data_IF_689514066702
#
_entry.id   IF_689514066702
#
_cell.length_a   1.000
_cell.length_b   1.000
_cell.length_c   1.000
_cell.angle_alpha   90.00
_cell.angle_beta   90.00
_cell.angle_gamma   90.00
#
_symmetry.space_group_name_H-M   'P 1'
#
loop_
_entity.id
_entity.type
_entity.pdbx_description
1 polymer ?
#
# COMPACT_ATOMS: atom_id res chain seq x y z
N UNK A 1 26.11 41.76 44.40
CA UNK A 1 25.98 40.76 43.54
C UNK A 1 27.35 40.54 42.24
N UNK A 2 27.34 41.63 41.91
CA UNK A 2 28.64 41.96 40.62
C UNK A 2 30.16 41.30 40.94
N UNK A 3 30.22 40.77 41.96
CA UNK A 3 32.11 40.19 42.62
C UNK A 3 32.28 38.97 42.13
N UNK A 4 30.88 38.38 42.29
CA UNK A 4 30.46 36.31 42.05
C UNK A 4 30.86 36.13 39.74
N UNK A 5 30.01 37.15 39.10
CA UNK A 5 29.65 36.82 37.71
C UNK A 5 31.24 36.53 37.49
N UNK A 6 31.67 37.90 37.82
CA UNK A 6 33.48 37.96 36.64
C UNK A 6 34.48 36.85 37.63
N UNK A 7 34.25 36.02 38.90
CA UNK A 7 35.01 35.02 38.98
C UNK A 7 34.59 33.79 38.10
N UNK A 8 33.40 33.59 38.08
CA UNK A 8 32.48 32.11 37.58
C UNK A 8 32.75 32.45 35.94
N UNK A 9 32.54 33.67 35.07
CA UNK A 9 33.07 33.89 33.35
C UNK A 9 34.45 33.47 33.54
N UNK A 10 35.41 33.89 34.00
CA UNK A 10 36.88 33.59 34.51
C UNK A 10 37.35 32.37 34.48
N UNK A 11 36.59 30.78 35.42
CA UNK A 11 36.70 30.13 35.27
C UNK A 11 36.25 29.35 34.08
N UNK A 12 34.50 29.62 33.66
CA UNK A 12 34.16 29.01 32.50
C UNK A 12 35.35 29.61 31.26
N UNK A 13 35.76 30.49 30.83
CA UNK A 13 36.51 30.56 29.59
C UNK A 13 37.72 29.62 29.79
N UNK A 14 38.59 29.76 31.09
CA UNK A 14 39.36 28.09 31.42
C UNK A 14 39.08 26.99 31.05
N UNK A 15 38.08 26.81 31.14
CA UNK A 15 36.94 25.30 30.95
C UNK A 15 37.19 25.37 29.62
N UNK A 16 36.39 26.36 29.14
CA UNK A 16 35.95 26.37 27.68
C UNK A 16 37.05 26.14 26.70
N UNK A 17 38.39 26.76 26.95
CA UNK A 17 39.36 26.82 25.92
C UNK A 17 40.38 25.52 26.34
N UNK A 18 40.06 24.49 27.05
CA UNK A 18 39.97 23.38 27.70
C UNK A 18 39.50 22.13 26.71
N UNK A 19 38.10 22.40 26.99
CA UNK A 19 37.52 21.70 25.76
C UNK A 19 37.98 21.84 24.53
N UNK A 20 38.02 23.29 23.85
CA UNK A 20 37.60 23.16 22.32
C UNK A 20 39.37 22.75 22.11
N UNK A 21 40.60 23.15 23.14
CA UNK A 21 41.65 22.58 22.76
C UNK A 21 41.64 20.91 22.78
N UNK A 22 41.15 20.23 23.81
CA UNK A 22 40.82 18.61 23.43
C UNK A 22 39.99 18.27 22.83
N UNK A 23 39.33 18.76 21.70
CA UNK A 23 38.26 18.36 20.71
C UNK A 23 36.83 17.64 21.25
N UNK A 24 36.61 17.92 22.62
CA UNK A 24 35.87 17.92 23.31
C UNK A 24 34.73 18.12 23.04
N UNK A 25 34.08 19.72 22.39
CA UNK A 25 33.42 20.85 21.94
C UNK A 25 32.75 19.58 20.33
N UNK A 26 33.71 18.92 19.59
CA UNK A 26 32.91 18.55 18.46
C UNK A 26 32.17 17.19 18.71
N UNK A 27 32.48 16.49 20.45
CA UNK A 27 31.60 15.35 20.81
C UNK A 27 30.48 15.56 21.06
N UNK A 28 30.42 17.21 21.97
CA UNK A 28 29.46 17.88 22.52
C UNK A 28 28.56 18.75 21.15
N UNK A 29 28.95 18.95 20.53
CA UNK A 29 28.27 19.09 18.90
C UNK A 29 27.82 18.14 18.29
N UNK A 30 27.87 16.65 18.34
CA UNK A 30 27.82 15.62 17.76
C UNK A 30 26.42 15.30 18.70
N UNK A 31 26.59 15.26 19.77
CA UNK A 31 25.48 15.38 20.80
C UNK A 31 23.86 16.04 20.67
N UNK A 32 24.58 17.10 19.72
CA UNK A 32 23.14 18.05 20.16
C UNK A 32 23.35 17.73 18.44
N UNK A 33 23.62 17.73 17.79
CA UNK A 33 23.08 17.29 16.13
C UNK A 33 22.27 16.35 16.51
N UNK A 34 22.71 15.36 17.22
CA UNK A 34 22.03 13.66 17.54
C UNK A 34 20.33 14.27 17.95
N UNK A 35 20.11 15.35 18.72
CA UNK A 35 18.69 15.38 19.24
C UNK A 35 17.76 15.45 18.44
N UNK A 36 17.35 16.26 17.51
CA UNK A 36 16.65 16.08 16.07
C UNK A 36 16.11 14.80 16.12
N UNK A 37 16.92 13.67 16.11
CA UNK A 37 16.78 12.68 15.53
C UNK A 37 15.50 11.71 16.25
N UNK A 38 15.34 12.16 17.43
CA UNK A 38 14.66 11.66 18.81
C UNK A 38 13.35 12.52 18.22
N UNK A 39 12.89 13.41 17.35
CA UNK A 39 11.74 13.87 17.05
C UNK A 39 11.09 13.14 15.67
N UNK A 40 11.48 12.15 14.41
CA UNK A 40 11.50 11.99 13.60
C UNK A 40 11.09 13.27 12.57
N UNK A 41 12.83 13.77 12.23
CA UNK A 41 13.01 15.14 11.68
C UNK A 41 12.32 14.52 10.10
N UNK A 42 10.91 15.26 9.46
CA UNK A 42 10.86 14.98 8.18
C UNK A 42 11.48 16.52 7.22
N UNK A 43 11.82 16.13 6.07
CA UNK A 43 11.90 16.98 5.12
C UNK A 43 11.15 16.78 3.98
N UNK A 44 10.49 17.78 3.43
CA UNK A 44 10.15 18.13 2.04
C UNK A 44 11.21 17.67 0.76
N UNK A 45 11.43 16.55 -0.07
CA UNK A 45 11.63 16.08 -0.99
C UNK A 45 11.51 15.92 -2.45
N UNK A 46 11.45 16.79 -3.35
CA UNK A 46 11.35 16.27 -4.53
C UNK A 46 11.99 14.56 -4.98
N UNK A 47 10.97 13.61 -4.52
CA UNK A 47 11.28 12.10 -4.68
C UNK A 47 10.01 11.73 -5.43
N UNK A 48 10.53 10.73 -5.89
CA UNK A 48 9.50 9.73 -7.15
C UNK A 48 8.56 8.90 -6.20
N UNK A 49 7.49 9.64 -6.52
CA UNK A 49 6.22 8.73 -5.42
C UNK A 49 5.19 8.20 -6.60
N UNK A 50 4.11 7.01 -5.89
CA UNK A 50 3.05 6.55 -6.52
C UNK A 50 2.22 5.91 -6.01
N UNK A 51 1.03 7.18 -5.75
CA UNK A 51 -0.03 7.67 -5.03
C UNK A 51 -1.33 6.64 -5.30
N UNK A 52 -1.72 5.58 -5.10
CA UNK A 52 -2.36 4.25 -5.06
C UNK A 52 -3.78 4.24 -4.33
N UNK A 53 -4.88 4.41 -4.87
CA UNK A 53 -5.94 3.41 -3.97
C UNK A 53 -6.09 2.02 -4.43
N UNK A 54 -5.82 1.25 -3.71
CA UNK A 54 -6.45 -0.32 -3.82
C UNK A 54 -7.32 -0.33 -3.92
N UNK A 55 -8.53 -0.95 -4.62
CA UNK A 55 -9.60 -1.51 -4.31
C UNK A 55 -9.76 -3.27 -4.75
N UNK A 56 -10.63 -3.45 -4.00
CA UNK A 56 -10.52 -4.98 -3.24
C UNK A 56 -12.28 -5.66 -3.59
N UNK A 57 -12.47 -6.28 -4.40
CA UNK A 57 -13.42 -6.98 -4.57
C UNK A 57 -13.79 -7.78 -3.90
N UNK A 58 -15.00 -7.70 -2.90
CA UNK A 58 -15.92 -8.47 -1.97
C UNK A 58 -17.13 -9.13 -2.19
N UNK A 59 -16.77 -9.62 -3.54
CA UNK A 59 -18.14 -10.53 -4.61
C UNK A 59 -18.15 -11.71 -3.48
N UNK A 60 -19.08 -12.40 -3.52
CA UNK A 60 -19.61 -14.06 -3.10
C UNK A 60 -18.33 -14.78 -4.33
N UNK A 61 -17.69 -14.20 -5.41
CA UNK A 61 -16.92 -15.22 -6.21
C UNK A 61 -15.56 -15.06 -5.73
N UNK A 62 -15.15 -13.99 -4.71
CA UNK A 62 -13.73 -13.77 -4.36
C UNK A 62 -13.66 -14.82 -3.54
N UNK A 63 -14.80 -15.92 -2.74
CA UNK A 63 -14.31 -16.73 -1.77
C UNK A 63 -14.13 -18.13 -2.62
N UNK A 64 -14.26 -18.19 -3.96
CA UNK A 64 -13.78 -19.54 -4.54
C UNK A 64 -12.57 -19.91 -4.38
N UNK A 65 -12.11 -21.24 -3.83
CA UNK A 65 -10.92 -21.56 -3.60
C UNK A 65 -10.24 -21.94 -5.15
N UNK A 66 -9.53 -21.32 -5.78
CA UNK A 66 -8.89 -21.53 -7.31
C UNK A 66 -7.76 -21.13 -7.19
N UNK A 67 -7.44 -20.31 -6.47
CA UNK A 67 -5.67 -19.88 -6.28
C UNK A 67 -4.63 -20.87 -5.52
N UNK A 68 -3.20 -20.85 -6.12
CA UNK A 68 -2.24 -22.08 -5.54
C UNK A 68 -1.54 -20.68 -4.56
N UNK A 69 -2.03 -19.74 -4.18
CA UNK A 69 -1.31 -18.63 -3.15
C UNK A 69 -2.08 -18.00 -2.07
N UNK A 70 -1.34 -17.80 -0.90
CA UNK A 70 0.26 -18.37 -0.03
C UNK A 70 0.18 -20.58 -0.18
N UNK A 71 -1.14 -21.12 -0.31
CA UNK A 71 -0.80 -21.97 -0.37
C UNK A 71 -1.91 -22.66 -1.43
N UNK A 72 -1.89 -24.07 -1.20
CA UNK A 72 -2.62 -24.05 -2.73
C UNK A 72 -4.18 -24.72 -2.22
N UNK A 73 -5.26 -24.41 -3.38
CA UNK A 73 -7.08 -23.94 -3.24
C UNK A 73 -6.80 -22.72 -1.80
N UNK A 74 -5.67 -22.06 -1.95
CA UNK A 74 -6.88 -20.65 -1.18
C UNK A 74 -7.83 -19.84 -2.28
N UNK A 75 -8.64 -19.28 -1.25
CA UNK A 75 -9.29 -18.38 -1.82
C UNK A 75 -8.85 -16.91 -2.70
N UNK A 76 -9.89 -16.60 -3.61
CA UNK A 76 -9.62 -15.45 -4.32
C UNK A 76 -9.39 -14.12 -3.54
N UNK A 77 -9.95 -13.58 -2.44
CA UNK A 77 -9.98 -12.71 -1.55
C UNK A 77 -8.53 -12.89 -0.46
N UNK A 78 -7.82 -13.77 -0.58
CA UNK A 78 -6.74 -14.05 0.24
C UNK A 78 -5.57 -13.74 -0.51
N UNK A 79 -5.57 -13.96 -1.94
CA UNK A 79 -4.53 -13.68 -2.63
C UNK A 79 -4.72 -12.30 -2.97
N UNK A 80 -5.68 -11.43 -3.10
CA UNK A 80 -5.82 -10.19 -3.43
C UNK A 80 -5.47 -9.42 -2.52
N UNK A 81 -5.76 -9.67 -0.95
CA UNK A 81 -5.27 -9.18 0.51
C UNK A 81 -3.67 -9.60 0.19
N UNK A 82 -2.45 -10.34 0.05
CA UNK A 82 -1.21 -10.52 -0.27
C UNK A 82 -0.64 -9.69 -1.80
N UNK A 83 -1.83 -9.67 -2.71
CA UNK A 83 -0.99 -8.51 -3.74
C UNK A 83 -0.91 -7.14 -3.37
N UNK A 84 -2.18 -6.68 -2.63
CA UNK A 84 -2.03 -5.53 -2.24
C UNK A 84 -0.91 -5.45 -1.49
N UNK A 85 -0.88 -6.09 0.14
CA UNK A 85 0.51 -6.23 1.04
C UNK A 85 1.82 -6.11 0.02
N UNK A 86 2.49 -6.81 -0.87
CA UNK A 86 3.19 -6.87 -1.76
C UNK A 86 3.71 -6.01 -2.41
N UNK A 87 2.39 -5.06 -3.06
CA UNK A 87 2.23 -3.80 -4.08
C UNK A 87 2.89 -2.95 -3.12
N UNK A 88 2.45 -2.53 -1.97
CA UNK A 88 2.69 -1.75 -1.03
C UNK A 88 4.06 -2.09 -0.43
N UNK A 89 4.80 -2.48 -0.19
CA UNK A 89 5.91 -3.18 0.22
C UNK A 89 6.69 -2.51 -1.12
N UNK A 90 6.67 -2.44 -2.27
CA UNK A 90 7.05 -2.66 -3.86
C UNK A 90 7.05 -1.12 -3.86
N UNK A 91 6.10 -0.11 -2.83
CA UNK A 91 6.38 1.23 -3.40
C UNK A 91 7.20 2.29 -2.94
N UNK A 92 7.85 3.03 -3.40
CA UNK A 92 8.50 4.34 -2.75
C UNK A 92 8.14 5.22 -1.87
N UNK A 93 8.71 5.28 -1.05
CA UNK A 93 8.44 6.07 0.75
C UNK A 93 8.39 6.87 0.23
N UNK A 94 7.23 7.97 0.82
CA UNK A 94 6.83 8.87 0.66
C UNK A 94 5.46 9.17 -0.16
N UNK A 95 5.25 7.67 -0.85
CA UNK A 95 4.09 7.25 -1.82
C UNK A 95 2.50 7.23 -0.42
N UNK A 96 1.55 7.30 -0.91
CA UNK A 96 0.42 7.72 -0.13
C UNK A 96 -0.32 6.31 -0.87
N UNK A 97 -1.08 5.65 0.16
CA UNK A 97 -1.32 4.70 0.08
C UNK A 97 -3.28 4.41 0.43
N UNK A 98 -4.36 4.55 -0.08
CA UNK A 98 -5.16 4.33 0.80
C UNK A 98 -6.10 2.76 0.14
N UNK A 99 -7.15 2.30 1.09
CA UNK A 99 -7.59 1.03 0.67
C UNK A 99 -9.19 1.16 0.60
N UNK A 100 -9.50 0.62 -0.66
CA UNK A 100 -10.87 0.28 -0.45
C UNK A 100 -11.91 -1.08 -0.67
N UNK A 101 -12.81 -1.32 -0.70
CA UNK A 101 -13.63 -2.39 -0.69
C UNK A 101 -14.37 -1.89 -1.51
N UNK A 102 -15.25 -2.95 -2.56
CA UNK A 102 -16.60 -2.71 -3.04
C UNK A 102 -17.53 -4.15 -3.00
N UNK A 103 -18.78 -4.10 -2.91
CA UNK A 103 -19.59 -5.11 -3.29
C UNK A 103 -20.61 -4.37 -3.92
N UNK A 104 -21.39 -4.96 -5.04
CA UNK A 104 -22.82 -3.85 -5.55
C UNK A 104 -21.80 -2.84 -6.90
N UNK A 105 -22.24 -1.56 -6.24
CA UNK A 105 -21.78 -0.62 -6.76
C UNK A 105 -21.47 0.65 -5.73
N UNK A 106 -21.18 0.08 -4.32
CA UNK A 106 -20.68 0.92 -3.75
C UNK A 106 -19.08 0.57 -3.86
N UNK A 107 -18.25 1.44 -3.52
CA UNK A 107 -16.82 1.65 -2.92
C UNK A 107 -16.58 2.09 -1.83
N UNK A 108 -16.61 1.60 -0.42
CA UNK A 108 -16.30 1.56 0.82
C UNK A 108 -14.66 2.08 1.16
N UNK A 109 -14.14 3.12 1.32
CA UNK A 109 -12.67 3.70 1.55
C UNK A 109 -12.41 3.22 3.36
N UNK A 110 -11.89 2.56 3.60
CA UNK A 110 -11.28 2.00 4.68
C UNK A 110 -10.31 2.97 5.31
N UNK A 111 -9.66 3.51 4.72
CA UNK A 111 -8.82 5.04 5.81
C UNK A 111 -8.59 6.04 4.33
N UNK A 112 -8.21 7.52 4.50
CA UNK A 112 -8.01 8.38 3.83
C UNK A 112 -6.32 7.63 3.59
N UNK A 113 -5.66 8.63 2.64
CA UNK A 113 -4.46 8.32 1.92
C UNK A 113 -3.25 8.33 3.23
N UNK A 114 -2.90 7.50 3.58
CA UNK A 114 -1.60 7.81 4.82
C UNK A 114 0.20 7.38 3.48
N UNK A 115 0.96 7.99 3.81
CA UNK A 115 2.55 7.72 3.48
C UNK A 115 2.75 6.17 4.07
N UNK A 116 2.87 4.71 3.13
CA UNK A 116 3.14 4.03 3.20
C UNK A 116 4.21 3.44 3.83
N UNK A 117 5.59 3.88 3.67
CA UNK A 117 6.70 3.72 4.91
C UNK A 117 6.78 3.72 5.82
N UNK A 118 5.88 4.78 6.46
CA UNK A 118 5.77 5.26 7.89
C UNK A 118 4.37 4.73 8.57
N UNK A 119 3.45 4.33 7.78
CA UNK A 119 2.44 3.36 8.26
C UNK A 119 2.04 1.72 7.96
N UNK A 120 2.96 1.57 7.26
CA UNK A 120 2.85 0.72 6.35
C UNK A 120 2.35 -0.69 7.35
N UNK A 121 3.29 -1.25 9.09
CA UNK A 121 2.83 -2.11 9.70
C UNK A 121 0.98 -1.79 9.81
N UNK A 122 0.66 -0.47 10.10
CA UNK A 122 -0.80 -0.47 10.46
C UNK A 122 -1.85 -0.51 9.17
N UNK A 123 -1.01 -0.44 8.05
CA UNK A 123 -2.01 -0.50 6.66
C UNK A 123 -1.55 -1.96 6.29
N UNK A 124 -1.30 -2.83 6.74
CA UNK A 124 -0.61 -4.34 6.12
C UNK A 124 -1.57 -5.00 7.17
N UNK A 125 -1.67 -4.78 9.10
CA UNK A 125 -2.57 -5.31 9.76
C UNK A 125 -4.11 -4.72 9.64
N UNK A 126 -4.33 -4.34 8.73
CA UNK A 126 -6.03 -3.88 8.63
C UNK A 126 -6.05 -4.38 7.07
N UNK A 127 -5.32 -4.52 6.31
CA UNK A 127 -5.80 -4.63 4.94
C UNK A 127 -5.69 -6.94 4.89
N UNK A 128 -4.63 -7.64 5.96
CA UNK A 128 -4.62 -8.72 5.81
C UNK A 128 -5.74 -8.98 7.27
N UNK A 129 -6.30 -8.06 8.01
CA UNK A 129 -7.45 -7.89 8.24
C UNK A 129 -9.04 -8.28 7.50
N UNK A 130 -9.06 -8.38 6.37
CA UNK A 130 -9.84 -8.03 5.93
C UNK A 130 -10.62 -9.18 5.60
N UNK A 131 -12.25 -9.50 5.57
CA UNK A 131 -12.27 -10.86 5.66
C UNK A 131 -13.90 -10.92 4.89
N UNK A 132 -14.36 -11.93 4.35
CA UNK A 132 -15.39 -12.24 3.93
C UNK A 132 -16.76 -11.73 4.43
N UNK A 133 -16.65 -11.39 5.60
CA UNK A 133 -17.66 -10.95 6.98
C UNK A 133 -18.29 -9.53 6.69
N UNK A 134 -16.90 -8.88 6.20
CA UNK A 134 -17.00 -7.07 6.06
C UNK A 134 -17.82 -7.12 5.10
N UNK A 135 -18.22 -8.03 4.02
CA UNK A 135 -19.04 -7.89 2.76
C UNK A 135 -20.10 -7.45 3.39
N UNK A 136 -20.88 -6.43 2.66
CA UNK A 136 -22.78 -6.03 2.87
C UNK A 136 -23.60 -6.47 1.76
N UNK A 137 -23.48 -6.81 0.67
CA UNK A 137 -23.66 -7.51 -0.09
C UNK A 137 -23.40 -8.65 -1.55
N UNK A 138 -23.93 -9.65 -1.93
CA UNK A 138 -23.11 -10.60 -2.67
C UNK A 138 -22.93 -10.25 -3.94
N UNK A 139 -23.58 -8.91 -4.54
CA UNK A 139 -24.00 -8.61 -6.06
C UNK A 139 -21.98 -7.96 -5.98
N UNK A 140 -21.72 -8.02 -7.83
CA UNK A 140 -20.62 -7.42 -8.59
C UNK A 140 -20.74 -6.81 -9.36
N UNK A 141 -20.77 -5.30 -9.50
CA UNK A 141 -21.33 -4.48 -10.39
C UNK A 141 -20.24 -3.62 -10.65
N UNK A 142 -19.34 -4.27 -11.22
CA UNK A 142 -17.89 -4.07 -11.63
C UNK A 142 -17.62 -2.17 -12.51
N UNK A 143 -18.39 -2.13 -13.15
CA UNK A 143 -18.76 -1.19 -14.43
C UNK A 143 -19.43 0.01 -12.92
N UNK A 144 -19.97 0.22 -12.45
CA UNK A 144 -20.92 1.10 -11.60
C UNK A 144 -19.61 1.50 -10.61
N UNK A 145 -18.55 0.35 -9.84
CA UNK A 145 -17.81 0.79 -8.85
C UNK A 145 -16.94 1.17 -9.45
N UNK A 146 -16.18 0.96 -10.64
CA UNK A 146 -14.93 1.79 -11.51
C UNK A 146 -15.06 3.03 -11.71
N UNK A 147 -16.81 3.51 -12.37
CA UNK A 147 -16.95 4.86 -11.89
C UNK A 147 -17.52 5.82 -10.33
N UNK A 148 -17.43 5.01 -9.40
CA UNK A 148 -17.13 5.56 -8.31
C UNK A 148 -16.02 5.74 -7.72
N UNK A 149 -14.99 4.82 -7.84
CA UNK A 149 -13.74 4.24 -7.58
C UNK A 149 -13.06 5.61 -8.03
N UNK A 150 -12.83 5.66 -9.59
CA UNK A 150 -12.42 6.64 -10.26
C UNK A 150 -12.50 8.24 -10.20
N UNK A 151 -13.79 8.55 -9.55
CA UNK A 151 -14.36 9.93 -8.92
C UNK A 151 -13.27 9.94 -7.75
N UNK A 152 -13.43 8.96 -6.63
CA UNK A 152 -12.70 9.06 -5.31
C UNK A 152 -10.95 9.03 -5.40
N UNK A 153 -10.64 8.12 -6.49
CA UNK A 153 -9.42 8.40 -6.32
C UNK A 153 -8.97 9.81 -6.72
N UNK A 154 -9.98 10.55 -7.84
CA UNK A 154 -9.14 11.86 -8.47
C UNK A 154 -9.25 12.69 -7.73
N UNK A 155 -10.48 12.52 -6.63
CA UNK A 155 -10.31 13.93 -5.81
C UNK A 155 -9.47 13.73 -4.72
N UNK A 156 -8.75 12.47 -4.65
CA UNK A 156 -7.48 13.01 -3.29
C UNK A 156 -5.90 12.66 -4.13
N UNK A 157 -6.39 12.79 -5.49
CA UNK A 157 -4.88 12.24 -6.06
C UNK A 157 -4.00 11.56 -6.24
N UNK A 158 -4.90 9.87 -6.70
CA UNK A 158 -4.55 8.47 -6.26
C UNK A 158 -4.87 8.37 -7.88
N UNK A 159 -3.89 7.36 -8.22
CA UNK A 159 -3.89 6.34 -9.32
C UNK A 159 -4.76 5.07 -8.51
N UNK A 160 -5.88 4.35 -9.61
CA UNK A 160 -6.51 3.41 -9.08
C UNK A 160 -5.69 1.66 -9.45
N UNK A 161 -5.81 1.41 -8.67
CA UNK A 161 -5.54 -0.44 -8.55
C UNK A 161 -6.75 -1.09 -8.20
N UNK A 162 -7.58 -1.81 -8.97
CA UNK A 162 -8.36 -2.78 -8.85
C UNK A 162 -8.08 -3.99 -8.98
N UNK A 163 -8.58 -5.16 -7.89
CA UNK A 163 -8.51 -6.47 -8.02
C UNK A 163 -10.33 -6.92 -7.84
N UNK A 164 -9.95 -7.95 -9.12
CA UNK A 164 -11.16 -8.64 -9.48
C UNK A 164 -10.80 -9.91 -10.10
N UNK A 165 -11.88 -10.45 -10.27
CA UNK A 165 -11.92 -11.74 -10.75
C UNK A 165 -13.01 -11.78 -12.54
N UNK A 166 -13.72 -10.49 -12.20
CA UNK A 166 -13.65 -9.64 -13.29
C UNK A 166 -15.55 -10.38 -14.02
N UNK A 167 -15.79 -11.20 -12.44
CA UNK A 167 -17.17 -11.83 -12.62
C UNK A 167 -18.07 -10.70 -12.13
N UNK A 168 -18.69 -10.38 -12.87
CA UNK A 168 -19.78 -9.07 -12.71
C UNK A 168 -21.24 -9.40 -12.92
N UNK A 169 -21.87 -9.83 -11.49
CA UNK A 169 -23.06 -10.14 -11.12
C UNK A 169 -24.25 -8.94 -10.36
N UNK A 170 -25.77 -9.08 -11.43
CA UNK A 170 -26.16 -9.98 -12.49
C UNK A 170 -25.15 -9.74 -13.39
N UNK A 171 -25.16 -10.69 -14.42
CA UNK A 171 -24.74 -10.42 -16.18
C UNK A 171 -25.71 -10.13 -17.12
N UNK A 172 -25.63 -8.66 -17.00
CA UNK A 172 -25.88 -7.67 -17.92
C UNK A 172 -25.56 -6.79 -18.70
N UNK A 173 -25.99 -6.75 -19.54
CA UNK A 173 -24.88 -6.07 -21.27
C UNK A 173 -24.62 -4.66 -20.00
N UNK A 174 -22.98 -4.79 -19.81
CA UNK A 174 -22.54 -3.23 -19.54
C UNK A 174 -23.45 -2.34 -19.73
N UNK A 175 -23.99 -1.73 -18.96
CA UNK A 175 -24.88 -0.21 -18.79
C UNK A 175 -24.40 0.94 -18.93
N UNK A 176 -22.73 1.01 -18.15
CA UNK A 176 -22.23 2.32 -17.94
C UNK A 176 -20.85 2.40 -18.44
N UNK A 177 -20.67 1.85 -19.51
CA UNK A 177 -19.46 1.74 -20.65
C UNK A 177 -19.55 3.16 -20.89
N UNK A 178 -20.42 3.58 -21.44
CA UNK A 178 -20.58 5.13 -21.69
C UNK A 178 -19.63 6.29 -20.93
N UNK A 179 -20.28 5.83 -19.59
CA UNK A 179 -19.64 6.68 -18.20
C UNK A 179 -17.90 6.34 -17.82
N UNK A 180 -17.76 4.93 -18.10
CA UNK A 180 -16.00 4.32 -18.07
C UNK A 180 -15.25 5.84 -19.40
N UNK A 181 -16.19 5.86 -20.25
CA UNK A 181 -15.42 6.25 -21.80
C UNK A 181 -14.91 7.76 -21.39
N UNK A 182 -16.17 8.62 -20.70
CA UNK A 182 -16.00 9.71 -20.19
C UNK A 182 -15.17 10.04 -18.77
N UNK A 183 -14.81 8.84 -18.23
CA UNK A 183 -13.51 9.36 -17.35
C UNK A 183 -12.02 8.90 -17.67
N UNK A 184 -11.69 8.30 -19.25
CA UNK A 184 -10.42 7.89 -19.67
C UNK A 184 -9.56 9.13 -19.57
N UNK A 185 -8.47 8.54 -19.11
CA UNK A 185 -7.56 9.75 -19.23
C UNK A 185 -7.68 10.86 -18.18
N UNK A 186 -8.60 10.42 -16.85
CA UNK A 186 -8.32 11.62 -15.40
C UNK A 186 -7.99 11.08 -14.93
N UNK A 187 -7.63 9.50 -14.37
CA UNK A 187 -6.40 9.13 -13.75
C UNK A 187 -5.94 7.77 -14.33
N UNK A 188 -4.45 7.66 -13.46
CA UNK A 188 -3.71 5.97 -14.45
C UNK A 188 -4.91 4.99 -13.63
N UNK A 189 -4.60 3.87 -14.01
CA UNK A 189 -5.27 2.89 -13.50
C UNK A 189 -4.49 1.52 -14.03
N UNK A 190 -4.89 0.58 -13.53
CA UNK A 190 -4.54 -0.85 -13.57
C UNK A 190 -5.82 -1.47 -13.38
N UNK A 191 -6.15 -2.41 -13.48
CA UNK A 191 -7.00 -3.76 -13.49
C UNK A 191 -6.02 -5.01 -13.29
N UNK A 192 -6.40 -5.62 -12.18
CA UNK A 192 -5.51 -6.68 -11.48
C UNK A 192 -6.75 -8.29 -11.44
N UNK A 193 -6.40 -9.49 -12.55
CA UNK A 193 -7.50 -10.07 -12.70
C UNK A 193 -6.94 -11.31 -11.97
N UNK A 194 -8.07 -12.12 -10.72
CA UNK A 194 -7.32 -13.09 -10.02
C UNK A 194 -8.46 -14.09 -10.25
N UNK A 195 -7.91 -15.34 -9.57
CA UNK A 195 -9.15 -16.60 -9.86
C UNK A 195 -8.13 -17.53 -10.77
N UNK A 196 -9.31 -18.56 -10.79
CA UNK A 196 -8.45 -19.66 -12.18
C UNK A 196 -9.76 -19.42 -13.49
N UNK A 197 -8.62 -20.43 -14.71
CA UNK A 197 -9.78 -20.74 -15.69
C UNK A 197 -11.15 -21.36 -15.88
N UNK A 198 -11.21 -22.20 -14.78
CA UNK A 198 -12.46 -23.02 -14.77
C UNK A 198 -13.33 -22.47 -14.00
N UNK A 199 -14.15 -22.97 -14.56
CA UNK A 199 -15.57 -22.65 -13.81
C UNK A 199 -15.85 -23.46 -12.33
N UNK A 200 -15.25 -22.77 -11.68
CA UNK A 200 -15.79 -23.49 -10.22
C UNK A 200 -16.87 -22.85 -9.09
N UNK A 201 -17.55 -23.87 -8.46
CA UNK A 201 -19.21 -23.49 -7.27
C UNK A 201 -18.35 -22.85 -6.63
N UNK A 202 -19.15 -21.28 -6.02
CA UNK A 202 -19.20 -20.80 -5.82
C UNK A 202 -19.51 -20.98 -3.99
N UNK A 203 -18.47 -21.08 -2.78
CA UNK A 203 -18.51 -21.33 -1.67
C UNK A 203 -20.14 -20.38 -0.89
N UNK A 204 -21.02 -21.23 -0.51
CA UNK A 204 -21.81 -20.23 0.91
C UNK A 204 -21.32 -20.36 2.24
N UNK A 205 -21.30 -19.34 3.03
CA UNK A 205 -20.92 -19.46 4.35
C UNK A 205 -22.31 -18.57 5.34
N UNK A 206 -22.49 -19.36 6.36
CA UNK A 206 -23.18 -18.84 7.34
C UNK A 206 -22.45 -17.67 8.12
N UNK A 207 -23.87 -16.74 9.01
CA UNK A 207 -22.84 -15.68 9.80
C UNK A 207 -22.32 -15.78 10.45
N UNK A 208 -21.62 -17.28 11.31
CA UNK A 208 -20.51 -17.91 11.82
C UNK A 208 -19.64 -17.79 11.11
N UNK A 209 -19.71 -17.54 9.63
CA UNK A 209 -18.18 -17.89 8.85
C UNK A 209 -17.82 -19.53 8.54
N UNK A 210 -18.96 -20.57 8.44
CA UNK A 210 -18.49 -21.83 8.54
C UNK A 210 -19.33 -21.62 7.12
N UNK A 211 -18.42 -23.10 6.24
CA UNK A 211 -18.75 -23.48 4.74
C UNK A 211 -20.22 -23.93 5.11
N UNK A 212 -21.48 -23.70 4.96
CA UNK A 212 -22.63 -24.49 4.52
C UNK A 212 -22.94 -25.24 3.36
N UNK A 213 -22.36 -25.21 2.59
CA UNK A 213 -21.99 -25.84 1.06
C UNK A 213 -22.04 -24.56 0.10
N UNK A 214 -22.58 -25.05 -1.24
CA UNK A 214 -22.08 -24.14 -2.19
C UNK A 214 -23.34 -23.34 -2.99
N UNK A 215 -23.75 -22.22 -3.73
CA UNK A 215 -24.31 -21.40 -4.26
C UNK A 215 -25.10 -22.40 -5.67
N UNK A 216 -26.52 -22.58 -5.20
CA UNK A 216 -27.07 -23.21 -6.62
C UNK A 216 -27.98 -22.27 -7.11
N UNK A 217 -28.58 -22.71 -8.60
CA UNK A 217 -29.25 -21.99 -9.22
C UNK A 217 -30.37 -21.39 -8.34
N UNK A 218 -31.25 -22.01 -7.21
CA UNK A 218 -32.10 -22.00 -6.89
C UNK A 218 -31.89 -20.52 -5.64
N UNK A 219 -30.64 -20.58 -5.33
CA UNK A 219 -29.85 -19.60 -4.56
C UNK A 219 -29.99 -17.99 -5.17
N UNK A 220 -29.27 -18.07 -6.32
CA UNK A 220 -28.96 -17.33 -7.79
C UNK A 220 -30.40 -16.43 -7.91
N UNK A 221 -31.33 -17.16 -8.32
CA UNK A 221 -32.67 -16.82 -8.48
C UNK A 221 -33.23 -15.82 -7.58
N UNK A 222 -33.34 -16.98 -6.09
CA UNK A 222 -33.57 -16.07 -4.85
C UNK A 222 -33.09 -14.77 -4.05
N UNK A 223 -32.24 -14.62 -4.96
CA UNK A 223 -31.25 -13.31 -4.34
C UNK A 223 -31.11 -12.40 -5.67
N UNK A 224 -30.86 -13.03 -6.56
CA UNK A 224 -30.52 -12.16 -7.68
C UNK A 224 -32.25 -11.35 -8.13
N UNK A 225 -31.46 -10.06 -8.75
CA UNK A 225 -32.70 -9.15 -8.88
C UNK A 225 -33.73 -9.76 -10.24
N UNK A 226 -33.95 -10.80 -10.36
CA UNK A 226 -35.11 -11.33 -11.49
C UNK A 226 -36.19 -11.88 -10.87
N UNK A 227 -37.17 -10.24 -10.77
CA UNK A 227 -38.42 -9.78 -10.24
C UNK A 227 -39.58 -11.33 -11.14
N UNK A 228 -39.24 -10.91 -12.51
CA UNK A 228 -40.33 -11.86 -13.08
C UNK A 228 -40.33 -13.28 -13.04
N UNK A 229 -38.44 -13.69 -12.89
CA UNK A 229 -38.12 -15.28 -12.61
C UNK A 229 -38.75 -15.52 -11.33
N UNK A 230 -38.78 -14.29 -10.53
CA UNK A 230 -39.03 -14.59 -8.81
C UNK A 230 -40.50 -14.88 -8.67
N UNK A 231 -41.18 -14.17 -9.78
CA UNK A 231 -42.45 -14.53 -9.54
C UNK A 231 -43.16 -15.48 -10.53
N UNK A 232 -42.53 -16.03 -11.23
CA UNK A 232 -42.67 -17.72 -12.05
C UNK A 232 -41.80 -18.80 -11.20
N UNK A 233 -41.12 -18.47 -10.60
CA UNK A 233 -40.37 -19.54 -9.95
C UNK A 233 -41.39 -19.73 -8.37
N UNK A 234 -42.07 -18.45 -7.83
CA UNK A 234 -42.91 -18.93 -6.69
C UNK A 234 -44.70 -19.39 -7.31
N UNK A 235 -44.92 -19.27 -8.67
CA UNK A 235 -46.42 -19.51 -8.78
C UNK A 235 -46.32 -20.89 -9.66
N UNK A 236 -44.84 -21.70 -9.59
CA UNK A 236 -45.10 -22.80 -10.29
C UNK A 236 -45.14 -23.93 -9.24
N UNK A 237 -46.31 -24.98 -10.17
CA UNK A 237 -46.24 -26.29 -9.54
C UNK A 237 -45.30 -27.15 -9.65
N UNK A 238 -45.16 -28.18 -8.30
CA UNK A 238 -43.77 -28.67 -8.58
C UNK A 238 -43.84 -29.99 -9.74
N UNK A 239 -42.84 -29.66 -11.04
CA UNK A 239 -42.78 -30.74 -11.69
C UNK A 239 -42.88 -29.81 -13.33
N UNK A 240 -43.22 -28.76 -12.98
CA UNK A 240 -42.92 -28.01 -14.26
C UNK A 240 -42.01 -27.77 -15.92
N UNK A 241 -41.66 -28.59 -16.57
CA UNK A 241 -40.28 -28.72 -16.99
C UNK A 241 -39.79 -27.13 -17.84
N UNK A 242 -40.91 -26.35 -17.90
CA UNK A 242 -40.32 -24.78 -18.52
C UNK A 242 -39.41 -24.10 -17.53
N UNK A 243 -39.37 -24.50 -16.45
CA UNK A 243 -37.94 -23.70 -15.36
C UNK A 243 -36.57 -23.68 -15.60
N UNK A 244 -36.68 -25.10 -16.27
CA UNK A 244 -35.22 -26.03 -15.99
C UNK A 244 -34.72 -25.29 -17.04
N UNK A 245 -35.02 -24.49 -18.12
CA UNK A 245 -34.42 -23.65 -19.43
C UNK A 245 -34.19 -22.58 -19.02
N UNK A 246 -35.25 -22.11 -17.75
CA UNK A 246 -34.46 -20.51 -17.89
C UNK A 246 -33.69 -20.07 -16.54
N UNK A 247 -33.66 -21.48 -15.71
CA UNK A 247 -32.62 -21.92 -14.80
C UNK A 247 -31.72 -21.58 -15.26
N UNK A 248 -31.27 -22.73 -16.45
CA UNK A 248 -30.14 -23.22 -17.40
C UNK A 248 -29.89 -21.88 -17.56
N UNK A 249 -30.11 -20.63 -18.20
CA UNK A 249 -29.53 -19.58 -17.99
C UNK A 249 -28.64 -19.12 -17.09
N UNK A 250 -29.10 -19.35 -15.96
CA UNK A 250 -28.32 -18.94 -14.29
C UNK A 250 -27.18 -18.98 -14.25
N UNK A 251 -26.01 -18.26 -14.33
CA UNK A 251 -24.75 -18.88 -13.91
C UNK A 251 -23.86 -18.14 -12.79
N UNK A 252 -24.83 -17.42 -11.97
CA UNK A 252 -24.55 -16.83 -10.67
C UNK A 252 -24.26 -17.69 -9.63
N UNK A 253 -24.33 -18.78 -9.51
CA UNK A 253 -23.82 -19.74 -8.63
C UNK A 253 -22.24 -20.35 -9.01
N UNK A 254 -21.99 -20.04 -9.77
CA UNK A 254 -20.55 -20.28 -10.08
C UNK A 254 -19.24 -19.53 -11.01
N UNK A 255 -18.43 -19.33 -10.80
CA UNK A 255 -17.35 -18.49 -11.63
C UNK A 255 -16.24 -18.84 -11.64
N UNK A 256 -15.77 -18.12 -13.03
CA UNK A 256 -14.34 -17.94 -13.26
C UNK A 256 -13.47 -16.73 -13.36
N UNK A 257 -12.16 -16.86 -13.48
CA UNK A 257 -11.92 -15.45 -14.29
C UNK A 257 -12.53 -15.11 -15.14
N UNK A 258 -12.71 -13.65 -15.65
CA UNK A 258 -13.53 -13.37 -16.86
C UNK A 258 -12.57 -12.60 -17.92
N UNK A 259 -11.75 -12.43 -18.67
CA UNK A 259 -11.02 -11.88 -19.33
C UNK A 259 -11.68 -11.19 -20.65
N UNK A 260 -12.97 -11.18 -20.60
CA UNK A 260 -13.94 -10.75 -21.92
C UNK A 260 -13.72 -9.46 -20.98
N UNK A 261 -14.90 -9.51 -19.61
CA UNK A 261 -15.56 -8.04 -18.77
C UNK A 261 -13.97 -7.75 -18.61
N UNK A 262 -13.31 -8.11 -18.03
CA UNK A 262 -11.71 -7.07 -17.76
C UNK A 262 -11.31 -6.37 -18.99
N UNK A 263 -11.35 -6.82 -20.20
CA UNK A 263 -10.62 -6.08 -21.31
C UNK A 263 -11.30 -5.43 -21.63
N UNK A 264 -12.97 -5.59 -21.92
CA UNK A 264 -13.83 -4.43 -22.22
C UNK A 264 -13.80 -3.14 -21.56
N UNK A 265 -13.79 -3.78 -19.79
CA UNK A 265 -13.44 -2.44 -19.36
C UNK A 265 -12.44 -1.63 -19.08
N UNK A 266 -11.27 -2.71 -19.13
CA UNK A 266 -10.09 -1.61 -19.45
C UNK A 266 -10.22 -0.79 -20.85
N UNK A 267 -10.36 -1.15 -21.74
CA UNK A 267 -10.82 -0.55 -23.10
C UNK A 267 -11.18 0.52 -23.24
N UNK A 268 -12.38 0.35 -22.08
CA UNK A 268 -13.56 1.43 -22.00
C UNK A 268 -12.60 2.90 -21.26
N UNK A 269 -12.39 2.09 -20.51
CA UNK A 269 -11.84 3.94 -19.46
C UNK A 269 -10.14 4.27 -19.60
N UNK A 270 -9.25 2.89 -20.40
CA UNK A 270 -8.14 3.35 -20.76
C UNK A 270 -7.25 2.65 -19.45
N UNK A 271 -7.71 2.02 -18.96
CA UNK A 271 -6.50 1.25 -17.80
C UNK A 271 -6.13 0.33 -18.39
N UNK A 272 -4.83 0.04 -17.79
CA UNK A 272 -3.76 -1.28 -18.07
C UNK A 272 -4.38 -2.46 -17.72
N UNK A 273 -3.98 -3.94 -17.94
CA UNK A 273 -4.68 -5.34 -17.59
C UNK A 273 -3.72 -6.11 -17.11
N UNK A 274 -3.54 -6.18 -16.36
CA UNK A 274 -2.67 -7.91 -15.93
C UNK A 274 -3.56 -8.79 -15.12
N UNK A 275 -3.00 -9.88 -15.69
CA UNK A 275 -3.55 -11.24 -15.01
C UNK A 275 -2.21 -11.54 -13.56
N UNK A 276 -3.00 -11.85 -12.32
CA UNK A 276 -2.03 -12.23 -11.19
C UNK A 276 -2.88 -13.68 -10.84
N UNK A 277 -1.56 -14.30 -10.67
CA UNK A 277 -1.43 -15.84 -10.48
C UNK A 277 -0.67 -15.73 -8.46
N UNK A 278 -0.09 -14.73 -8.42
CA UNK A 278 1.13 -14.77 -7.42
C UNK A 278 1.24 -12.85 -6.93
N UNK A 279 1.38 -12.39 -5.79
CA UNK A 279 1.94 -11.47 -5.76
C UNK A 279 2.99 -10.64 -6.32
N UNK A 280 3.56 -11.07 -7.06
CA UNK A 280 4.77 -10.69 -7.43
C UNK A 280 4.18 -10.55 -9.21
N UNK A 281 3.38 -11.06 -9.91
CA UNK A 281 3.18 -10.61 -10.71
C UNK A 281 2.17 -9.13 -11.12
N UNK A 282 1.42 -8.72 -9.96
CA UNK A 282 1.10 -7.62 -9.56
C UNK A 282 2.09 -6.36 -9.17
N UNK A 283 2.87 -6.56 -8.39
CA UNK A 283 4.54 -6.34 -8.73
C UNK A 283 4.88 -5.44 -9.91
N UNK A 284 5.27 -6.85 -10.78
CA UNK A 284 5.86 -5.99 -12.21
C UNK A 284 4.92 -5.60 -12.56
N UNK A 285 3.66 -6.30 -12.94
CA UNK A 285 2.62 -5.37 -13.85
C UNK A 285 2.51 -3.21 -13.17
N UNK A 286 2.77 -3.40 -11.83
CA UNK A 286 2.63 -1.90 -11.37
C UNK A 286 4.16 -1.23 -11.74
N UNK A 287 5.10 -2.17 -11.77
CA UNK A 287 6.41 -1.32 -12.09
C UNK A 287 6.34 -0.74 -13.71
N UNK A 288 5.65 -1.56 -14.80
CA UNK A 288 5.58 -1.21 -16.22
C UNK A 288 4.49 -0.15 -16.20
N UNK A 289 3.51 0.40 -15.19
CA UNK A 289 2.55 0.99 -15.84
C UNK A 289 3.04 2.13 -15.33
N UNK A 290 2.88 3.77 -16.00
CA UNK A 290 3.47 5.32 -15.44
C UNK A 290 2.77 5.56 -14.03
N UNK A 291 2.95 5.09 -13.50
CA UNK A 291 2.11 5.59 -11.75
C UNK A 291 3.08 6.66 -11.50
N UNK A 292 4.34 6.68 -11.46
CA UNK A 292 5.37 7.36 -10.86
C UNK A 292 5.38 8.54 -11.77
N UNK A 293 5.76 9.64 -10.39
CA UNK A 293 5.47 10.77 -10.74
C UNK A 293 6.69 11.07 -9.27
N UNK A 294 6.93 12.86 -9.75
CA UNK A 294 8.19 13.32 -9.65
C UNK A 294 7.01 14.60 -8.40
N UNK A 295 7.21 13.98 -7.11
CA UNK A 295 6.21 15.02 -6.43
C UNK A 295 7.02 15.22 -4.84
N UNK A 296 6.81 16.60 -3.93
CA UNK A 296 7.42 17.09 -2.96
C UNK A 296 6.57 16.34 -1.69
N UNK A 297 7.27 15.07 -1.42
CA UNK A 297 7.00 13.84 -0.43
C UNK A 297 7.45 14.38 1.02
N UNK A 298 7.62 13.80 2.18
CA UNK A 298 8.09 14.02 3.53
C UNK A 298 9.10 12.94 3.42
N UNK A 299 10.06 13.10 3.77
CA UNK A 299 11.19 11.88 3.67
C UNK A 299 11.74 12.00 5.15
N UNK A 300 11.95 10.88 5.54
CA UNK A 300 13.26 11.02 6.89
C UNK A 300 13.89 11.41 6.53
N UNK A 301 14.45 12.52 7.52
CA UNK A 301 15.74 13.80 7.64
C UNK A 301 16.60 13.05 8.70
N UNK A 302 16.51 11.68 9.57
CA UNK A 302 17.06 11.54 10.56
C UNK A 302 18.71 11.01 9.83
N UNK A 303 18.83 10.52 8.05
CA UNK A 303 20.18 10.17 7.58
C UNK A 303 20.61 11.16 7.67
N UNK A 304 20.74 12.49 7.50
CA UNK A 304 20.95 14.04 7.45
C UNK A 304 21.66 13.91 8.84
N UNK A 305 21.39 14.23 9.81
CA UNK A 305 21.61 14.36 11.26
C UNK A 305 22.83 13.46 11.46
N UNK A 306 22.73 12.27 10.80
CA UNK A 306 23.62 11.17 10.94
C UNK A 306 24.80 11.17 10.40
N UNK A 307 24.54 11.88 9.07
CA UNK A 307 26.28 12.21 8.63
C UNK A 307 26.84 12.98 8.79
N UNK A 308 26.28 14.11 9.35
CA UNK A 308 26.64 15.43 10.13
C UNK A 308 27.32 14.80 11.08
N UNK A 309 26.47 14.47 12.59
CA UNK A 309 27.43 13.36 13.09
C UNK A 309 28.55 12.95 13.43
N UNK A 310 28.68 11.67 12.26
CA UNK A 310 29.13 11.06 11.62
C UNK A 310 30.98 12.21 11.18
N UNK A 311 30.12 13.21 10.28
CA UNK A 311 31.20 14.14 10.09
C UNK A 311 32.34 15.09 10.97
N UNK A 312 31.30 14.96 12.27
CA UNK A 312 32.07 16.10 13.54
C UNK A 312 32.63 14.71 14.01
N UNK A 313 32.25 13.75 14.40
CA UNK A 313 33.62 12.91 14.99
C UNK A 313 34.92 12.35 13.64
N UNK A 314 34.88 12.54 12.59
CA UNK A 314 36.19 12.60 11.72
C UNK A 314 36.90 13.50 12.08
N UNK A 315 36.06 14.70 12.22
CA UNK A 315 37.13 15.81 12.29
C UNK A 315 37.23 16.07 13.72
N UNK A 316 36.98 15.78 14.77
CA UNK A 316 37.44 15.56 16.21
C UNK A 316 38.51 14.28 16.13
N UNK A 317 38.66 13.39 15.31
CA UNK A 317 39.09 12.54 15.59
C UNK A 317 40.83 12.43 14.72
N UNK A 318 40.58 13.31 13.75
CA UNK A 318 42.09 13.96 12.42
C UNK A 318 42.51 15.23 14.02
N UNK A 319 41.84 15.65 14.83
CA UNK A 319 42.32 16.68 15.37
C UNK A 319 42.99 16.30 16.21
N UNK A 320 42.53 14.83 17.13
CA UNK A 320 43.57 14.20 18.35
C UNK A 320 44.97 13.96 17.26
N UNK A 321 44.78 13.45 16.09
CA UNK A 321 45.52 12.39 15.42
C UNK A 321 47.31 13.87 15.59
N UNK A 322 46.19 15.10 14.92
CA UNK A 322 47.45 16.39 14.47
C UNK A 322 48.06 16.39 15.73
N UNK A 323 47.06 16.68 16.90
CA UNK A 323 47.90 17.00 17.84
C UNK A 323 48.73 15.90 19.15
N UNK A 324 48.66 14.79 18.45
CA UNK A 324 49.73 13.47 18.66
C UNK A 324 50.42 13.99 18.29
N UNK A 325 50.94 13.93 17.09
CA UNK A 325 51.71 14.19 15.77
C UNK A 325 52.81 15.24 15.97
N UNK A 326 51.76 16.00 16.86
CA UNK A 326 52.97 17.73 16.97
C UNK A 326 53.54 17.50 17.87
N UNK A 327 52.81 16.53 19.28
CA UNK A 327 53.63 16.37 20.78
C UNK A 327 54.62 15.89 20.62
N UNK A 328 54.18 14.28 19.19
CA UNK A 328 55.45 13.52 19.36
C UNK A 328 56.75 14.42 18.75
N UNK A 329 56.67 15.38 17.81
CA UNK A 329 57.42 16.51 16.72
C UNK A 329 58.03 17.11 18.17
N UNK A 330 56.94 17.38 18.62
CA UNK A 330 57.85 18.15 19.98
C UNK A 330 59.11 17.75 20.69
N UNK A 331 58.47 16.32 20.96
CA UNK A 331 59.36 15.32 21.86
C UNK A 331 60.46 14.94 21.14
N UNK A 332 60.73 14.86 19.64
CA UNK A 332 61.34 14.48 19.09
C UNK A 332 62.73 16.20 18.75
N UNK A 333 61.88 17.08 18.61
CA UNK A 333 62.90 18.44 18.81
C UNK A 333 63.48 18.25 20.12
N UNK A 334 62.87 18.52 21.27
CA UNK A 334 63.63 18.68 22.69
C UNK A 334 64.86 17.57 22.73
N UNK A 335 64.62 16.35 22.50
CA UNK A 335 65.40 15.63 22.59
C UNK A 335 67.16 15.68 21.96
N UNK A 336 66.76 16.67 20.11
CA UNK A 336 68.07 16.33 19.39
C UNK A 336 68.35 17.81 19.66
N UNK A 337 67.43 18.69 20.52
CA UNK A 337 68.57 20.21 21.67
C UNK A 337 68.97 20.08 22.31
N UNK A 338 69.15 18.87 23.01
CA UNK A 338 70.09 18.23 24.54
C UNK A 338 69.70 19.51 25.19
N UNK A 339 70.12 19.02 26.59
CA UNK A 339 69.86 20.18 28.05
C UNK A 339 70.66 21.24 27.86
N UNK A 340 70.54 22.30 27.86
CA UNK A 340 70.83 23.52 27.99
C UNK A 340 71.93 23.50 28.92
N UNK A 341 72.97 23.39 28.68
CA UNK A 341 74.01 23.91 30.22
C UNK A 341 73.96 25.09 30.65
N UNK A 342 73.35 25.34 31.84
CA UNK A 342 73.65 26.37 32.97
C UNK A 342 75.31 26.54 33.19
#
# INVERSE_FOLDING_TARGET
MHHNFKHWWGHFRVHLRHIIRNGALFYILTAIVLLPVWFNPQMKLNSLVQDTLFLIDMSESMNVPDVNYPEPHSDRLTLAKHVVRESMASLPCGSRVSVAMFAADEAVLLFEPLEVCRHYPAIEQMVMGINRRMRWIGDSLITETIVAATKEAKDRGLNLVMITDGDEMPHKDIPYINDLIKLRGQIKGILLGVGGDALQPIPKFNERDEMIGYWTKEDAVLQGNYPELLAYVRNLSPGEQAVEGMLDAVTEYSSSYNPKVMKRVSDAIGFDLARVRIPDDAVAALNNVEFREYALAERDARWIYALIAVGLILIAWFWHLIQSVNAYIGRLYMKIKGPKRS
#
